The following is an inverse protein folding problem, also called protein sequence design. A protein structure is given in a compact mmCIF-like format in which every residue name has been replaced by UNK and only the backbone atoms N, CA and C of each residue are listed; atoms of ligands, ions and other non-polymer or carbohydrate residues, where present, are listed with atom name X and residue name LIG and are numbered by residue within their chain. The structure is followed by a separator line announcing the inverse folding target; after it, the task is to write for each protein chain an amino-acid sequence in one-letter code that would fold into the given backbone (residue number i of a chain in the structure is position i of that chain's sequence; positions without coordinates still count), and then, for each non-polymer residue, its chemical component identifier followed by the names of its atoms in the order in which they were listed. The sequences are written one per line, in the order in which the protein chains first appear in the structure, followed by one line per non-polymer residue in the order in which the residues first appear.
data_IF_806322799690
#
_entry.id   IF_806322799690
#
_cell.length_a   1.000
_cell.length_b   1.000
_cell.length_c   1.000
_cell.angle_alpha   90.00
_cell.angle_beta   90.00
_cell.angle_gamma   90.00
#
_symmetry.space_group_name_H-M   'P 1'
#
loop_
_entity.id
_entity.type
_entity.pdbx_description
1 polymer ?
#
# COMPACT_ATOMS: atom_id res chain seq x y z
N UNK A 1 -0.55 -8.34 -22.10
CA UNK A 1 0.17 -9.73 -21.41
C UNK A 1 1.58 -9.34 -21.73
N UNK A 2 2.18 -10.23 -20.18
CA UNK A 2 3.91 -9.94 -20.20
C UNK A 2 3.95 -11.32 -21.01
N UNK A 3 5.38 -11.53 -21.23
CA UNK A 3 5.72 -12.78 -21.75
C UNK A 3 6.16 -13.82 -20.29
N UNK A 4 6.11 -15.13 -20.25
CA UNK A 4 6.22 -15.97 -19.32
C UNK A 4 7.19 -15.90 -18.50
N UNK A 5 6.96 -15.64 -17.28
CA UNK A 5 8.36 -15.59 -16.03
C UNK A 5 8.79 -13.51 -15.89
N UNK A 6 8.12 -12.96 -16.89
CA UNK A 6 8.85 -11.46 -16.68
C UNK A 6 8.16 -10.69 -15.93
N UNK A 7 6.67 -11.09 -15.82
CA UNK A 7 5.41 -9.80 -15.29
C UNK A 7 5.14 -8.69 -15.33
N UNK A 8 4.17 -7.78 -15.25
CA UNK A 8 4.19 -6.49 -15.76
C UNK A 8 5.75 -5.85 -15.36
N UNK A 9 5.66 -4.79 -16.32
CA UNK A 9 6.65 -3.63 -16.02
C UNK A 9 7.49 -3.00 -14.37
N UNK A 10 8.52 -3.36 -14.18
CA UNK A 10 9.06 -2.59 -13.04
C UNK A 10 8.41 -1.73 -13.24
N UNK A 11 8.50 -0.32 -13.78
CA UNK A 11 8.45 0.82 -14.32
C UNK A 11 7.02 1.01 -14.98
N UNK A 12 5.74 0.97 -14.79
CA UNK A 12 4.99 0.92 -16.21
C UNK A 12 4.51 2.32 -16.97
N UNK A 13 4.64 3.55 -16.10
CA UNK A 13 4.72 4.95 -15.89
C UNK A 13 6.22 5.49 -17.37
N UNK A 14 7.46 4.79 -17.03
CA UNK A 14 8.68 4.89 -17.56
C UNK A 14 9.17 6.18 -17.23
N UNK A 15 9.74 6.74 -18.20
CA UNK A 15 10.14 7.89 -17.89
C UNK A 15 8.90 9.13 -18.37
N UNK A 16 7.58 8.65 -18.42
CA UNK A 16 6.38 9.75 -18.98
C UNK A 16 6.51 10.58 -17.83
N UNK A 17 6.74 10.30 -16.50
CA UNK A 17 6.27 11.50 -15.09
C UNK A 17 7.56 11.59 -13.94
N UNK A 18 8.51 11.73 -14.27
CA UNK A 18 9.53 12.75 -13.33
C UNK A 18 10.65 12.09 -12.86
N UNK A 19 11.99 13.35 -12.73
CA UNK A 19 13.21 13.22 -12.01
C UNK A 19 12.43 13.21 -10.29
N UNK A 20 11.57 12.74 -9.63
CA UNK A 20 11.58 12.39 -8.01
C UNK A 20 12.24 11.42 -7.37
N UNK A 21 12.43 12.01 -6.14
CA UNK A 21 13.10 11.11 -5.32
C UNK A 21 11.84 9.98 -4.87
N UNK A 22 12.62 8.98 -5.56
CA UNK A 22 11.20 7.57 -5.11
C UNK A 22 11.54 7.25 -3.83
N UNK A 23 10.27 7.09 -3.22
CA UNK A 23 10.55 6.35 -1.63
C UNK A 23 10.68 4.99 -1.68
N UNK A 24 10.76 3.99 -2.46
CA UNK A 24 10.46 2.71 -2.79
C UNK A 24 11.99 2.60 -3.71
N UNK A 25 12.38 1.61 -3.46
CA UNK A 25 13.89 0.80 -4.63
C UNK A 25 12.95 -0.32 -5.26
N UNK A 26 12.93 -0.34 -6.78
CA UNK A 26 12.61 -1.30 -7.29
C UNK A 26 13.79 -2.96 -7.15
N UNK A 27 12.96 -3.66 -6.96
CA UNK A 27 14.16 -4.80 -6.70
C UNK A 27 13.55 -5.95 -7.27
N UNK A 28 14.74 -6.47 -8.51
CA UNK A 28 14.36 -7.68 -9.53
C UNK A 28 14.81 -8.21 -8.78
N UNK A 29 13.20 -9.38 -8.33
CA UNK A 29 13.52 -10.48 -7.44
C UNK A 29 12.98 -11.77 -8.42
N UNK A 30 13.76 -13.22 -8.46
CA UNK A 30 13.55 -14.54 -9.04
C UNK A 30 11.72 -14.56 -8.53
N UNK A 31 11.14 -14.35 -9.92
CA UNK A 31 9.58 -15.12 -9.83
C UNK A 31 9.36 -16.52 -9.82
N UNK A 32 8.64 -17.20 -8.60
CA UNK A 32 8.34 -18.28 -8.87
C UNK A 32 7.55 -19.00 -10.13
N UNK A 33 7.51 -20.33 -10.23
CA UNK A 33 6.70 -20.43 -11.69
C UNK A 33 5.00 -20.64 -11.08
N UNK A 34 4.75 -20.77 -10.05
CA UNK A 34 3.12 -20.48 -9.35
C UNK A 34 2.99 -19.07 -8.79
N UNK A 35 3.91 -18.42 -9.11
CA UNK A 35 4.01 -16.72 -9.10
C UNK A 35 3.80 -16.09 -10.41
N UNK A 36 4.37 -16.78 -11.94
CA UNK A 36 3.89 -16.06 -12.46
C UNK A 36 3.00 -16.62 -13.56
N UNK A 37 2.80 -18.03 -12.92
CA UNK A 37 1.05 -18.67 -13.07
C UNK A 37 0.17 -18.35 -12.73
N UNK A 38 -0.13 -17.86 -11.34
CA UNK A 38 -1.22 -16.90 -10.68
C UNK A 38 -0.56 -15.50 -11.77
N UNK A 39 -0.13 -14.83 -12.07
CA UNK A 39 -0.04 -13.41 -12.72
C UNK A 39 -0.43 -13.76 -14.21
N UNK A 40 -0.07 -14.97 -14.82
CA UNK A 40 -0.49 -14.84 -16.09
C UNK A 40 -2.36 -15.25 -16.56
N UNK A 41 -2.57 -16.10 -15.14
CA UNK A 41 -4.10 -16.39 -15.36
C UNK A 41 -5.01 -15.17 -14.61
N UNK A 42 -4.35 -14.39 -13.71
CA UNK A 42 -5.41 -13.40 -12.72
C UNK A 42 -4.76 -12.03 -13.25
N UNK A 43 -3.90 -11.63 -13.72
CA UNK A 43 -3.70 -9.92 -14.46
C UNK A 43 -4.40 -9.49 -15.17
N UNK A 44 -5.40 -9.91 -16.00
CA UNK A 44 -6.24 -9.66 -17.03
C UNK A 44 -7.63 -8.93 -16.08
N UNK A 45 -7.53 -10.05 -15.14
CA UNK A 45 -9.26 -9.64 -14.27
C UNK A 45 -8.68 -8.52 -12.78
N UNK A 46 -7.79 -9.06 -12.36
CA UNK A 46 -7.26 -8.75 -11.06
C UNK A 46 -5.73 -7.63 -11.40
N UNK A 47 -4.90 -7.31 -11.72
CA UNK A 47 -3.92 -6.56 -12.26
C UNK A 47 -4.50 -4.86 -13.34
N UNK A 48 -3.41 -4.00 -12.37
CA UNK A 48 -3.49 -3.21 -13.64
C UNK A 48 -2.33 -2.75 -13.07
N UNK A 49 -1.82 -1.67 -14.11
CA UNK A 49 -0.36 -0.95 -14.67
C UNK A 49 -0.74 0.30 -13.85
N UNK A 50 0.26 1.10 -13.04
CA UNK A 50 0.46 2.42 -12.49
C UNK A 50 0.69 3.15 -14.02
N UNK A 51 0.32 3.60 -15.05
CA UNK A 51 0.93 4.19 -16.03
C UNK A 51 0.22 5.77 -16.21
N UNK A 52 -0.50 6.38 -15.37
CA UNK A 52 -0.85 7.21 -15.41
C UNK A 52 -1.84 8.04 -16.73
N UNK A 53 -2.30 7.28 -17.25
CA UNK A 53 -2.97 7.59 -18.68
C UNK A 53 -4.76 7.29 -17.87
N UNK A 54 -4.78 6.66 -17.67
CA UNK A 54 -6.38 5.89 -17.25
C UNK A 54 -6.80 6.54 -15.78
N UNK A 55 -8.02 6.80 -15.52
CA UNK A 55 -8.63 7.69 -14.17
C UNK A 55 -9.56 6.32 -13.83
N UNK A 56 -9.28 5.80 -12.80
CA UNK A 56 -10.25 4.60 -12.15
C UNK A 56 -11.34 4.77 -11.68
N UNK A 57 -12.31 3.95 -12.34
CA UNK A 57 -13.62 4.23 -11.40
C UNK A 57 -13.46 3.21 -10.14
N UNK A 58 -13.12 3.02 -9.27
CA UNK A 58 -12.83 2.42 -7.87
C UNK A 58 -14.24 1.19 -7.84
N UNK A 59 -15.79 2.32 -7.60
CA UNK A 59 -16.91 1.86 -7.84
C UNK A 59 -17.49 0.95 -8.18
N UNK A 60 -16.96 0.91 -9.76
CA UNK A 60 -17.33 -0.11 -10.87
C UNK A 60 -16.36 -1.47 -10.31
N UNK A 61 -15.08 -0.92 -10.42
CA UNK A 61 -14.14 -1.90 -10.51
C UNK A 61 -14.54 -2.61 -9.06
N UNK A 62 -14.48 -1.98 -8.10
CA UNK A 62 -15.00 -3.40 -6.73
C UNK A 62 -16.69 -3.28 -6.56
N UNK A 63 -17.48 -3.39 -7.78
CA UNK A 63 -19.01 -3.69 -7.55
C UNK A 63 -19.41 -2.78 -6.16
N UNK A 64 -19.34 -1.51 -6.14
CA UNK A 64 -19.33 -0.88 -5.47
C UNK A 64 -19.15 -0.76 -3.79
N UNK A 65 -18.24 -1.74 -3.59
CA UNK A 65 -17.95 -1.65 -1.74
C UNK A 65 -17.32 -0.53 -1.93
N UNK A 66 -17.07 -0.19 -0.35
CA UNK A 66 -15.72 0.52 0.28
C UNK A 66 -14.61 0.51 -0.20
N UNK A 67 -13.47 0.96 -0.55
CA UNK A 67 -12.47 1.01 -1.24
C UNK A 67 -11.26 1.44 -0.10
N UNK A 68 -10.64 0.57 0.60
CA UNK A 68 -8.73 0.93 1.16
C UNK A 68 -7.85 0.45 -0.21
N UNK A 69 -6.75 1.44 -0.07
CA UNK A 69 -5.74 1.17 -0.55
C UNK A 69 -4.57 1.05 0.03
N UNK A 70 -3.79 0.14 -0.09
CA UNK A 70 -2.71 -0.62 0.61
C UNK A 70 -1.11 -0.30 -0.32
N UNK A 71 -0.56 0.64 0.26
CA UNK A 71 0.76 0.67 -0.32
C UNK A 71 1.61 0.06 0.22
N UNK A 72 2.36 -0.82 -0.84
CA UNK A 72 3.58 -1.72 -0.36
C UNK A 72 3.23 -3.12 0.61
N UNK A 73 2.23 -3.72 -0.16
CA UNK A 73 2.09 -5.01 0.81
C UNK A 73 2.50 -6.24 0.60
N UNK A 74 3.96 -5.86 0.05
CA UNK A 74 5.07 -7.04 0.33
C UNK A 74 4.74 -7.84 -0.80
N UNK A 75 4.56 -9.10 0.23
CA UNK A 75 4.23 -10.87 -0.35
C UNK A 75 2.43 -10.63 -0.49
N UNK A 76 1.91 -9.96 0.58
CA UNK A 76 0.48 -9.94 0.50
C UNK A 76 -0.46 -10.93 1.20
N UNK A 77 0.71 -11.77 2.34
CA UNK A 77 0.20 -12.75 2.89
C UNK A 77 -0.80 -12.23 4.48
N UNK A 78 -0.26 -10.73 4.44
CA UNK A 78 -1.56 -10.20 5.53
C UNK A 78 -2.76 -9.27 4.72
N UNK A 79 -2.59 -8.76 3.13
CA UNK A 79 -3.51 -8.34 2.62
C UNK A 79 -4.84 -9.30 1.88
N UNK A 80 -4.16 -10.69 2.04
CA UNK A 80 -4.61 -11.95 1.64
C UNK A 80 -6.15 -11.69 2.79
N UNK A 81 -5.21 -12.48 3.95
CA UNK A 81 -5.94 -12.34 5.10
C UNK A 81 -7.22 -11.85 5.89
N UNK A 82 -6.65 -10.24 5.81
CA UNK A 82 -7.56 -9.39 5.72
C UNK A 82 -8.71 -8.87 4.66
N UNK A 83 -8.24 -9.07 3.82
CA UNK A 83 -9.38 -8.92 2.80
C UNK A 83 -10.52 -10.79 2.91
N UNK A 84 -10.12 -11.61 3.25
CA UNK A 84 -10.49 -12.86 3.83
C UNK A 84 -11.84 -12.36 5.07
N UNK A 85 -10.90 -11.99 5.81
CA UNK A 85 -11.75 -11.75 7.03
C UNK A 85 -12.64 -10.47 6.80
N UNK A 86 -12.79 -9.41 5.90
CA UNK A 86 -13.58 -8.77 5.34
C UNK A 86 -13.95 -8.48 4.00
N UNK A 87 -15.03 -8.98 3.74
CA UNK A 87 -15.18 -9.37 1.94
C UNK A 87 -16.29 -8.02 1.80
N UNK A 88 -16.70 -7.27 2.87
CA UNK A 88 -17.43 -6.04 2.60
C UNK A 88 -16.55 -4.99 1.77
N UNK A 89 -15.28 -5.28 2.13
CA UNK A 89 -14.39 -4.35 1.95
C UNK A 89 -13.39 -4.41 0.22
N UNK A 90 -13.39 -3.57 -0.48
CA UNK A 90 -12.20 -3.76 -1.26
C UNK A 90 -10.40 -3.45 -1.21
N UNK A 91 -10.17 -3.95 -1.58
CA UNK A 91 -8.63 -3.80 -1.58
C UNK A 91 -8.04 -3.59 -2.55
N UNK A 92 -7.74 -2.33 -2.64
CA UNK A 92 -6.37 -1.59 -4.21
C UNK A 92 -5.30 -2.12 -3.78
N UNK A 93 -4.28 -3.01 -3.70
CA UNK A 93 -3.02 -3.50 -3.09
C UNK A 93 -1.98 -2.91 -4.12
N UNK A 94 -0.99 -1.90 -3.60
CA UNK A 94 -0.45 -1.03 -4.50
C UNK A 94 1.57 -1.58 -4.28
N UNK A 95 1.99 -2.10 -4.93
CA UNK A 95 3.29 -2.48 -4.63
C UNK A 95 4.07 -2.53 -6.40
N UNK A 96 5.34 -2.32 -5.78
CA UNK A 96 6.21 -2.62 -7.41
C UNK A 96 7.27 -4.16 -7.54
N UNK A 97 6.78 -5.02 -6.19
CA UNK A 97 7.57 -6.39 -5.94
C UNK A 97 6.93 -7.41 -6.84
N UNK A 98 7.50 -7.59 -8.39
CA UNK A 98 6.73 -8.42 -8.60
C UNK A 98 6.25 -9.93 -8.21
N UNK A 99 7.16 -10.75 -7.18
CA UNK A 99 7.05 -11.75 -6.66
C UNK A 99 5.88 -11.57 -5.66
N UNK A 100 5.80 -10.42 -4.76
CA UNK A 100 4.39 -9.91 -4.33
C UNK A 100 3.22 -9.79 -4.98
N UNK A 101 3.20 -8.96 -6.15
CA UNK A 101 2.19 -8.97 -6.87
C UNK A 101 1.89 -10.72 -7.35
N UNK A 102 2.40 -11.53 -7.85
CA UNK A 102 2.22 -13.11 -8.23
C UNK A 102 1.54 -13.26 -6.91
N UNK A 103 2.53 -13.40 -6.01
CA UNK A 103 1.80 -14.14 -4.42
C UNK A 103 0.27 -13.87 -4.07
N UNK A 104 0.34 -12.49 -4.36
CA UNK A 104 -1.08 -11.85 -3.77
C UNK A 104 -1.84 -12.41 -4.49
N UNK A 105 -1.83 -12.41 -5.74
CA UNK A 105 -2.47 -13.17 -6.95
C UNK A 105 -3.02 -14.39 -7.13
N UNK A 106 -1.97 -14.99 -6.52
CA UNK A 106 -1.60 -16.33 -6.37
C UNK A 106 -3.20 -16.97 -4.65
N UNK A 107 -2.71 -16.00 -3.53
CA UNK A 107 -3.36 -16.18 -2.77
C UNK A 107 -4.97 -16.33 -2.83
N UNK A 108 -5.43 -14.58 -3.51
CA UNK A 108 -6.54 -14.49 -3.68
C UNK A 108 -7.51 -15.35 -4.44
N UNK A 109 -6.59 -16.11 -5.56
CA UNK A 109 -7.34 -16.79 -6.39
C UNK A 109 -7.58 -17.87 -5.71
N UNK A 110 -6.77 -18.66 -4.68
CA UNK A 110 -7.17 -19.63 -4.02
C UNK A 110 -7.85 -19.56 -2.91
N UNK A 111 -8.33 -18.75 -2.07
CA UNK A 111 -8.79 -18.43 -1.58
C UNK A 111 -10.46 -17.61 -2.21
N UNK A 112 -10.34 -17.79 -3.29
CA UNK A 112 -11.55 -17.22 -3.99
C UNK A 112 -12.21 -15.49 -3.81
N UNK A 113 -10.75 -15.00 -3.43
CA UNK A 113 -11.15 -13.58 -2.95
C UNK A 113 -11.43 -12.41 -4.49
N UNK A 114 -12.32 -12.26 -4.23
CA UNK A 114 -12.89 -10.76 -5.30
C UNK A 114 -12.59 -9.91 -5.02
N UNK A 115 -12.61 -9.19 -3.97
CA UNK A 115 -12.64 -7.80 -3.58
C UNK A 115 -10.99 -7.66 -3.43
N UNK A 116 -9.96 -8.26 -3.97
CA UNK A 116 -9.05 -7.82 -4.15
C UNK A 116 -8.48 -7.19 -5.76
N UNK A 117 -7.48 -5.93 -6.01
CA UNK A 117 -7.14 -5.90 -7.11
C UNK A 117 -5.65 -5.77 -7.15
N UNK A 118 -4.73 -5.78 -7.88
CA UNK A 118 -3.46 -5.54 -7.95
C UNK A 118 -3.02 -4.32 -8.50
N UNK A 119 -2.35 -3.48 -7.98
CA UNK A 119 -1.77 -2.45 -8.96
C UNK A 119 -0.06 -2.44 -9.09
N UNK A 120 0.29 -2.62 -10.31
CA UNK A 120 1.86 -2.61 -10.50
C UNK A 120 2.64 -0.78 -10.57
N UNK A 121 3.18 -0.53 -9.70
CA UNK A 121 3.93 0.65 -9.87
C UNK A 121 3.78 1.89 -8.94
N UNK A 122 4.03 3.34 -9.22
CA UNK A 122 3.99 3.72 -8.15
C UNK A 122 3.07 4.82 -7.77
N UNK A 123 2.51 4.62 -6.48
CA UNK A 123 1.49 5.32 -5.24
C UNK A 123 0.69 6.27 -5.93
N UNK A 124 2.43 7.44 -5.61
CA UNK A 124 2.03 8.76 -6.00
C UNK A 124 1.56 8.85 -7.75
N UNK A 125 1.60 8.06 -8.39
CA UNK A 125 1.59 8.23 -10.24
C UNK A 125 -0.18 7.96 -9.87
N UNK A 126 -0.52 7.06 -9.21
CA UNK A 126 -2.07 6.33 -8.98
C UNK A 126 -2.72 7.47 -8.18
N UNK A 127 -2.12 8.24 -7.11
CA UNK A 127 -2.95 9.09 -6.41
C UNK A 127 -2.98 10.35 -7.38
N UNK A 128 -1.86 11.03 -8.03
CA UNK A 128 -2.16 12.30 -8.79
C UNK A 128 -2.76 11.89 -10.00
N UNK A 129 -2.66 10.76 -10.61
CA UNK A 129 -3.28 10.92 -12.03
C UNK A 129 -4.38 9.76 -12.58
N UNK A 130 -4.78 9.10 -11.61
CA UNK A 130 -5.53 7.84 -12.34
C UNK A 130 -6.66 7.50 -10.86
N UNK A 131 -6.70 8.51 -9.71
CA UNK A 131 -7.73 8.84 -9.03
C UNK A 131 -8.16 9.62 -8.94
N UNK A 132 -9.74 9.57 -9.00
CA UNK A 132 -10.37 11.07 -8.57
C UNK A 132 -10.16 11.09 -6.93
N UNK A 133 -10.92 12.48 -6.82
CA UNK A 133 -11.38 13.47 -5.70
C UNK A 133 -11.75 12.40 -4.64
N UNK A 134 -11.64 11.88 -3.41
CA UNK A 134 -12.75 11.32 -2.57
C UNK A 134 -13.03 9.86 -3.00
N UNK A 135 -12.16 9.18 -3.40
CA UNK A 135 -12.35 7.85 -4.36
C UNK A 135 -12.06 6.65 -2.96
N UNK A 136 -11.25 6.91 -2.02
CA UNK A 136 -10.42 5.75 -1.20
C UNK A 136 -11.55 5.83 0.36
N UNK A 137 -12.01 5.38 1.24
CA UNK A 137 -12.60 4.84 1.95
C UNK A 137 -11.69 4.45 3.64
N UNK A 138 -10.48 4.62 2.74
CA UNK A 138 -8.59 4.43 4.08
C UNK A 138 -8.08 4.05 3.11
N UNK A 139 -6.50 4.38 3.80
CA UNK A 139 -5.24 4.36 3.48
C UNK A 139 -4.57 3.19 4.33
N UNK A 140 -3.49 2.57 3.95
CA UNK A 140 -2.98 1.60 4.11
C UNK A 140 -1.53 1.38 4.25
N UNK A 141 -0.47 1.58 5.40
CA UNK A 141 1.03 1.77 4.96
C UNK A 141 1.72 1.42 5.93
N UNK A 142 1.88 0.10 5.58
CA UNK A 142 2.61 -1.40 6.40
C UNK A 142 4.03 -1.47 6.48
N UNK A 143 5.12 -1.05 7.34
CA UNK A 143 6.12 -1.35 7.31
C UNK A 143 7.03 -0.67 5.94
N UNK A 144 6.35 0.49 5.68
CA UNK A 144 7.10 1.11 4.67
C UNK A 144 9.19 1.20 4.95
N UNK A 145 9.84 1.25 3.55
CA UNK A 145 11.18 1.04 3.98
C UNK A 145 11.82 2.26 4.93
N UNK A 146 12.38 2.41 6.08
CA UNK A 146 12.72 3.02 6.65
C UNK A 146 13.75 4.10 6.78
N UNK A 147 14.51 3.85 5.49
CA UNK A 147 15.53 4.32 5.14
C UNK A 147 16.39 5.19 6.32
N UNK A 148 17.03 4.47 7.21
CA UNK A 148 17.46 5.14 8.75
C UNK A 148 18.89 6.21 8.36
N UNK A 149 19.57 5.96 7.44
CA UNK A 149 20.50 7.16 6.89
C UNK A 149 19.92 8.54 6.61
N UNK A 150 20.21 9.52 7.79
CA UNK A 150 19.53 10.76 7.60
C UNK A 150 19.57 11.76 5.89
N UNK A 151 20.75 11.13 5.40
CA UNK A 151 20.72 11.75 3.75
C UNK A 151 19.78 11.49 2.94
N UNK A 152 18.98 10.15 3.85
CA UNK A 152 18.15 9.08 2.71
C UNK A 152 16.82 9.28 3.30
N UNK A 153 16.46 10.13 4.47
CA UNK A 153 15.25 10.57 5.16
C UNK A 153 14.25 11.72 4.30
N UNK A 154 14.40 12.31 3.14
CA UNK A 154 14.07 12.42 2.13
C UNK A 154 13.15 11.51 1.14
N UNK A 155 13.28 10.05 1.11
CA UNK A 155 12.91 8.92 0.40
C UNK A 155 11.95 8.11 1.47
N UNK A 156 11.77 8.88 2.75
CA UNK A 156 10.16 8.17 3.48
C UNK A 156 9.53 8.55 2.56
N UNK A 157 8.34 7.23 2.65
CA UNK A 157 7.09 7.80 2.03
C UNK A 157 6.12 9.09 2.80
N UNK A 158 6.14 8.66 4.36
CA UNK A 158 5.26 9.75 5.26
C UNK A 158 5.99 10.78 5.13
N UNK A 159 5.79 11.46 4.16
CA UNK A 159 6.13 13.44 4.22
C UNK A 159 5.05 14.24 3.86
N UNK A 160 4.77 16.02 4.43
CA UNK A 160 4.06 16.21 4.66
C UNK A 160 3.14 16.64 2.78
N UNK A 161 3.99 16.54 1.69
CA UNK A 161 3.68 16.58 0.69
C UNK A 161 2.88 15.22 -0.07
N UNK A 162 2.99 13.84 0.74
CA UNK A 162 2.71 12.98 0.44
C UNK A 162 1.51 12.46 1.18
N UNK A 163 1.37 13.31 2.41
CA UNK A 163 -0.37 13.69 3.14
C UNK A 163 -1.00 14.50 2.60
N UNK A 164 -0.77 15.87 2.10
CA UNK A 164 -1.42 16.46 1.18
C UNK A 164 -1.94 15.84 0.14
N UNK A 165 -1.08 15.24 -0.89
CA UNK A 165 -2.04 14.34 -2.04
C UNK A 165 -2.66 13.61 -1.53
N UNK A 166 -2.53 12.74 -0.68
CA UNK A 166 -3.31 11.74 -0.24
C UNK A 166 -4.64 11.82 0.46
N UNK A 167 -4.55 13.05 0.90
CA UNK A 167 -6.13 13.72 1.86
C UNK A 167 -6.70 13.49 0.58
N UNK A 168 -6.50 14.45 -0.69
CA UNK A 168 -7.46 14.93 -1.88
C UNK A 168 -8.25 13.74 -2.22
N UNK A 169 -7.61 12.91 -1.98
CA UNK A 169 -8.17 10.93 -2.80
C UNK A 169 -8.93 10.41 -1.82
N UNK A 170 -8.79 10.95 -0.38
CA UNK A 170 -9.32 10.19 0.70
C UNK A 170 -10.68 10.82 1.20
N UNK A 171 -11.88 10.05 1.43
CA UNK A 171 -13.09 10.74 1.62
C UNK A 171 -12.94 11.19 3.39
N UNK A 172 -13.75 12.66 3.91
CA UNK A 172 -13.50 12.98 5.05
C UNK A 172 -14.38 11.67 5.99
N UNK A 173 -13.33 11.46 7.23
CA UNK A 173 -13.68 10.29 8.05
C UNK A 173 -12.73 9.03 7.85
N UNK A 174 -12.63 9.09 6.41
CA UNK A 174 -11.59 8.21 6.18
C UNK A 174 -10.00 7.96 6.72
N UNK A 175 -9.71 6.65 7.32
CA UNK A 175 -9.20 6.44 7.94
C UNK A 175 -7.50 5.97 7.26
N UNK A 176 -6.53 6.83 7.66
CA UNK A 176 -5.17 6.44 7.25
C UNK A 176 -4.25 5.83 8.44
N UNK A 177 -3.71 4.55 8.19
CA UNK A 177 -3.46 3.42 9.04
C UNK A 177 -2.07 3.01 8.94
N UNK A 178 -0.84 3.48 9.13
CA UNK A 178 0.76 3.12 9.42
C UNK A 178 1.09 2.39 10.29
N UNK A 179 2.15 1.27 9.87
CA UNK A 179 2.74 0.50 10.75
C UNK A 179 4.20 0.66 10.47
N UNK A 180 5.06 0.52 11.79
CA UNK A 180 6.45 0.29 11.58
C UNK A 180 7.09 -0.19 13.13
N UNK A 181 8.12 -0.85 12.58
CA UNK A 181 9.25 -1.11 13.62
C UNK A 181 10.02 -0.57 13.77
N UNK A 182 10.56 0.59 13.08
CA UNK A 182 11.46 1.32 13.67
C UNK A 182 11.08 2.54 13.86
N UNK A 183 12.13 2.91 15.30
CA UNK A 183 11.43 4.11 15.98
C UNK A 183 11.40 5.21 15.58
N UNK A 184 12.85 5.43 14.85
CA UNK A 184 13.23 6.75 14.55
C UNK A 184 12.28 6.89 13.24
N UNK A 185 11.88 5.99 12.82
CA UNK A 185 10.48 6.28 11.67
C UNK A 185 9.18 6.48 12.41
N UNK A 186 8.55 5.75 13.27
CA UNK A 186 7.94 6.10 14.21
C UNK A 186 7.58 7.73 15.00
N UNK A 187 8.34 7.78 15.02
CA UNK A 187 8.61 9.51 15.68
C UNK A 187 8.30 10.50 14.48
N UNK A 188 9.06 10.13 13.59
CA UNK A 188 8.82 11.15 12.00
C UNK A 188 7.33 11.01 11.68
N UNK A 189 7.01 9.59 11.21
CA UNK A 189 5.49 9.68 11.14
C UNK A 189 4.40 10.51 11.80
N UNK A 190 4.55 10.48 13.47
CA UNK A 190 4.13 11.09 14.62
C UNK A 190 4.14 12.37 14.28
N UNK A 191 4.97 12.98 14.12
CA UNK A 191 5.83 14.45 14.02
C UNK A 191 4.57 15.13 12.66
N UNK A 192 4.92 14.18 11.89
CA UNK A 192 4.47 14.70 9.87
C UNK A 192 3.02 14.50 9.91
N UNK A 193 2.43 13.55 10.67
CA UNK A 193 0.71 13.52 10.82
C UNK A 193 0.37 14.27 12.01
N UNK A 194 0.84 14.69 12.89
CA UNK A 194 0.56 15.33 13.69
C UNK A 194 0.26 16.98 13.29
N UNK A 195 1.08 17.09 12.80
CA UNK A 195 1.09 18.65 12.11
C UNK A 195 0.53 19.17 10.50
N UNK A 196 -0.21 17.86 10.12
CA UNK A 196 -1.05 18.32 9.09
C UNK A 196 -2.21 18.16 9.60
N UNK A 197 -2.59 19.73 8.77
CA UNK A 197 -4.13 19.94 9.27
C UNK A 197 -5.40 19.01 8.43
N UNK A 198 -5.12 18.34 7.54
CA UNK A 198 -6.34 17.45 6.97
C UNK A 198 -6.26 16.19 7.67
N UNK A 199 -5.73 16.12 8.72
CA UNK A 199 -5.52 14.37 9.63
C UNK A 199 -5.32 14.70 11.02
N UNK A 200 -6.50 13.83 12.40
CA UNK A 200 -6.49 14.18 13.17
C UNK A 200 -6.11 12.92 13.60
N UNK A 201 -4.99 12.31 15.21
CA UNK A 201 -4.91 11.33 15.80
C UNK A 201 -6.26 10.97 15.99
N UNK A 202 -6.29 9.87 15.79
CA UNK A 202 -7.61 9.14 16.70
C UNK A 202 -7.10 8.58 18.35
N UNK A 203 -5.78 8.52 18.40
CA UNK A 203 -5.40 7.94 19.73
C UNK A 203 -5.31 9.22 20.81
N UNK A 204 -5.90 9.07 22.25
CA UNK A 204 -6.63 9.83 22.55
C UNK A 204 -5.59 10.78 23.32
N UNK A 205 -4.16 10.41 23.80
CA UNK A 205 -3.09 10.75 24.56
C UNK A 205 -1.98 11.58 23.10
N UNK A 206 -2.64 11.70 21.87
CA UNK A 206 -2.17 12.18 20.62
C UNK A 206 -0.47 11.30 20.36
N UNK A 207 -0.44 10.23 20.87
CA UNK A 207 0.41 8.67 20.43
C UNK A 207 0.66 8.42 19.48
N UNK A 208 0.58 6.68 19.78
CA UNK A 208 0.76 5.59 19.49
C UNK A 208 -1.11 4.89 19.22
N UNK A 209 -1.37 4.65 18.53
CA UNK A 209 -2.49 3.87 18.41
C UNK A 209 -1.96 2.04 19.24
N UNK A 210 -2.73 1.66 19.77
CA UNK A 210 -2.84 0.04 19.84
C UNK A 210 -2.98 -0.91 18.62
N UNK A 211 -1.94 -1.81 18.15
CA UNK A 211 -2.28 -2.72 17.32
C UNK A 211 -3.69 -3.16 16.92
N UNK A 212 -4.44 -2.75 16.24
CA UNK A 212 -6.13 -3.22 15.48
C UNK A 212 -5.96 -5.01 15.38
N UNK A 213 -6.94 -5.52 16.58
CA UNK A 213 -7.34 -6.54 16.54
C UNK A 213 -7.42 -7.45 14.80
N UNK A 214 -8.09 -6.40 13.86
CA UNK A 214 -7.90 -7.09 12.38
C UNK A 214 -6.86 -7.29 11.33
N UNK A 215 -5.62 -6.50 12.32
CA UNK A 215 -4.23 -6.21 11.11
C UNK A 215 -3.63 -8.07 11.48
N UNK A 216 -3.38 -8.61 11.13
CA UNK A 216 -2.63 -9.39 11.31
C UNK A 216 -1.45 -9.94 11.31
N UNK A 217 -0.62 -10.13 12.47
CA UNK A 217 1.12 -10.35 12.90
C UNK A 217 1.61 -10.45 11.07
N UNK A 218 1.83 -9.65 10.55
CA UNK A 218 3.17 -9.67 9.38
C UNK A 218 4.16 -10.54 9.62
N UNK A 219 4.98 -10.89 8.94
CA UNK A 219 5.83 -11.80 8.54
C UNK A 219 7.17 -10.68 9.35
N UNK A 220 7.26 -9.31 8.51
CA UNK A 220 8.16 -8.64 9.31
C UNK A 220 8.00 -8.22 10.45
N UNK A 221 6.86 -8.00 11.06
CA UNK A 221 6.71 -8.28 12.44
C UNK A 221 7.48 -9.40 13.60
N UNK A 222 7.04 -10.58 12.88
CA UNK A 222 7.34 -12.00 13.61
C UNK A 222 9.06 -11.32 13.64
N UNK A 223 10.10 -10.86 12.63
CA UNK A 223 11.50 -10.70 12.74
C UNK A 223 12.00 -9.66 13.50
N UNK A 224 11.19 -8.92 13.41
CA UNK A 224 11.48 -7.50 14.53
C UNK A 224 11.17 -7.80 15.39
N UNK A 225 10.14 -8.45 16.09
CA UNK A 225 9.79 -8.96 17.56
C UNK A 225 10.87 -9.82 18.04
N UNK A 226 11.32 -10.91 17.51
CA UNK A 226 12.08 -11.96 17.71
C UNK A 226 13.68 -11.29 17.98
N UNK A 227 13.77 -10.08 17.19
CA UNK A 227 15.06 -8.78 17.52
C UNK A 227 14.52 -7.86 18.97
N UNK A 228 13.43 -7.87 19.15
CA UNK A 228 12.97 -7.01 20.19
C UNK A 228 12.69 -5.89 19.60
N UNK A 229 12.26 -5.44 18.98
CA UNK A 229 11.76 -4.40 18.31
C UNK A 229 10.43 -4.06 18.50
N UNK A 230 10.10 -2.60 18.93
CA UNK A 230 8.48 -2.21 19.15
C UNK A 230 8.06 -1.66 17.65
N UNK A 231 6.49 -2.34 17.44
CA UNK A 231 5.93 -2.09 16.55
C UNK A 231 4.85 -0.99 16.65
N UNK A 232 4.83 0.56 16.28
CA UNK A 232 4.09 0.99 16.33
C UNK A 232 3.20 0.93 15.27
N UNK A 233 1.75 1.60 15.40
CA UNK A 233 0.92 1.89 14.72
C UNK A 233 0.18 3.39 14.92
N UNK A 234 0.22 3.65 13.98
CA UNK A 234 -0.96 5.18 13.81
C UNK A 234 -1.77 5.46 13.22
N UNK A 235 -2.73 5.51 13.65
CA UNK A 235 -4.20 5.77 13.00
C UNK A 235 -4.91 7.44 12.90
N UNK A 236 -4.55 7.71 12.23
CA UNK A 236 -5.19 9.21 11.50
C UNK A 236 -6.11 8.87 10.53
N UNK A 237 -7.49 9.75 11.10
CA UNK A 237 -8.82 10.18 10.56
C UNK A 237 -8.61 11.65 9.48
N UNK A 238 -8.78 11.15 8.38
CA UNK A 238 -8.97 12.29 7.65
C UNK A 238 -10.71 13.37 7.78
N UNK A 239 -9.73 14.54 7.67
CA UNK A 239 -10.77 15.96 8.20
C UNK A 239 -12.06 16.37 7.03
#
# INVERSE_FOLDING_TARGET
MFAAGEGPLPDPAGSHHERRIRSFQPRRSRVTAGQAEAMLKRWPDWGLDIDGRRILDLREMFGGLPVVMEIGFGMGEATARMAAADPGTGILAVDVHTPGQGNLLGLADRGGLENVRVANGDAIILLREMLTADALDGCRVYFPDPWPKKRHHKRRLIQPEFLTLLATRMKPGAVLHCATDWEPYAEQMLEVLSAHPDFANTAADGGYSPRPAFRPLTRFEGQGLDKGHVVHDLLFQRM
#
